data_IF_679908058001
#
_entry.id   IF_679908058001
#
_cell.length_a   1.000
_cell.length_b   1.000
_cell.length_c   1.000
_cell.angle_alpha   90.00
_cell.angle_beta   90.00
_cell.angle_gamma   90.00
#
_symmetry.space_group_name_H-M   'P 1'
#
loop_
_entity.id
_entity.type
_entity.pdbx_description
1 polymer ?
#
# COMPACT_ATOMS: atom_id res chain seq x y z
N UNK A 1 -8.49 -14.19 -4.52
CA UNK A 1 -8.85 -12.50 -4.88
C UNK A 1 -9.73 -12.32 -5.42
N UNK A 2 -10.78 -11.54 -4.79
CA UNK A 2 -11.44 -10.31 -5.53
C UNK A 2 -10.72 -9.36 -5.67
N UNK A 3 -11.10 -8.44 -6.76
CA UNK A 3 -10.21 -7.52 -7.24
C UNK A 3 -11.20 -6.17 -7.64
N UNK A 4 -11.20 -5.15 -6.51
CA UNK A 4 -12.01 -4.21 -6.94
C UNK A 4 -11.60 -2.50 -7.15
N UNK A 5 -11.13 -2.98 -8.21
CA UNK A 5 -9.95 -1.99 -9.23
C UNK A 5 -10.67 -1.24 -10.31
N UNK A 6 -10.28 0.36 -10.46
CA UNK A 6 -10.80 0.48 -11.37
C UNK A 6 -10.40 -0.27 -12.77
N UNK A 7 -11.03 -0.41 -14.06
CA UNK A 7 -10.78 -0.59 -15.21
C UNK A 7 -9.69 -0.29 -15.77
N UNK A 8 -9.50 0.85 -15.69
CA UNK A 8 -7.83 1.23 -15.86
C UNK A 8 -6.58 0.52 -15.86
N UNK A 9 -6.45 -0.61 -14.82
CA UNK A 9 -6.03 -1.04 -13.97
C UNK A 9 -6.24 -2.79 -14.69
N UNK A 10 -6.86 -3.03 -15.52
CA UNK A 10 -7.25 -4.62 -15.80
C UNK A 10 -5.74 -5.56 -16.30
N UNK A 11 -4.88 -4.73 -17.00
CA UNK A 11 -3.17 -5.51 -16.90
C UNK A 11 -2.92 -6.36 -15.77
N UNK A 12 -3.32 -5.52 -14.53
CA UNK A 12 -3.10 -6.37 -13.14
C UNK A 12 -3.57 -7.66 -12.67
N UNK A 13 -4.76 -8.14 -13.72
CA UNK A 13 -5.92 -8.68 -13.23
C UNK A 13 -5.01 -10.14 -13.64
N UNK A 14 -4.61 -10.17 -14.16
CA UNK A 14 -3.61 -11.23 -14.54
C UNK A 14 -2.41 -11.69 -13.51
N UNK A 15 -1.80 -10.76 -12.96
CA UNK A 15 -0.92 -10.66 -11.84
C UNK A 15 -0.92 -11.44 -11.07
N UNK A 16 -2.31 -11.68 -10.29
CA UNK A 16 -2.66 -11.88 -9.25
C UNK A 16 -2.47 -13.82 -9.41
N UNK A 17 -3.11 -14.09 -10.53
CA UNK A 17 -2.78 -15.54 -10.58
C UNK A 17 -1.25 -15.99 -10.85
N UNK A 18 -0.08 -15.44 -10.71
CA UNK A 18 0.94 -15.87 -10.96
C UNK A 18 1.24 -16.73 -9.35
N UNK A 19 2.50 -17.50 -9.53
CA UNK A 19 2.31 -18.61 -8.34
C UNK A 19 2.24 -17.83 -7.09
N UNK A 20 3.63 -17.38 -7.08
CA UNK A 20 3.73 -16.49 -5.61
C UNK A 20 2.33 -16.01 -4.71
N UNK A 21 1.77 -15.50 -5.55
CA UNK A 21 0.32 -14.82 -5.16
C UNK A 21 -0.73 -15.72 -4.82
N UNK A 22 -1.04 -16.66 -5.76
CA UNK A 22 -1.89 -17.77 -5.78
C UNK A 22 -1.44 -18.56 -4.04
N UNK A 23 -0.18 -18.94 -3.74
CA UNK A 23 0.29 -19.45 -2.73
C UNK A 23 0.13 -18.76 -1.16
N UNK A 24 0.13 -17.08 -1.48
CA UNK A 24 -0.29 -16.52 -0.63
C UNK A 24 -1.37 -16.42 -0.22
N UNK A 25 -2.50 -16.14 -1.44
CA UNK A 25 -4.09 -16.44 -0.96
C UNK A 25 -4.85 -17.66 -0.80
N UNK A 26 -4.04 -18.35 -0.93
CA UNK A 26 -5.09 -19.94 -0.98
C UNK A 26 -4.23 -20.49 0.52
N UNK A 27 -2.82 -20.39 0.72
CA UNK A 27 -2.23 -21.08 1.40
C UNK A 27 -1.71 -20.22 2.94
N UNK A 28 -1.41 -19.36 2.55
CA UNK A 28 -0.56 -18.58 4.05
C UNK A 28 -2.06 -17.22 4.67
N UNK A 29 -2.54 -16.41 3.87
CA UNK A 29 -3.28 -15.77 3.97
C UNK A 29 -4.77 -16.25 5.25
N UNK A 30 -5.24 -17.52 4.75
CA UNK A 30 -6.27 -18.05 5.49
C UNK A 30 -6.39 -18.45 6.82
N UNK A 31 -4.63 -18.56 7.00
CA UNK A 31 -4.32 -19.67 8.52
C UNK A 31 -3.49 -18.66 9.38
N UNK A 32 -2.87 -16.67 9.01
CA UNK A 32 -2.45 -15.99 9.83
C UNK A 32 -3.19 -14.82 10.04
N UNK A 33 -2.98 -13.92 10.67
CA UNK A 33 -3.80 -12.56 10.76
C UNK A 33 -2.72 -11.70 10.22
N UNK A 34 -3.17 -10.70 9.18
CA UNK A 34 -2.43 -10.36 8.19
C UNK A 34 -3.09 -8.32 8.38
N UNK A 35 -2.31 -7.51 7.44
CA UNK A 35 -2.68 -6.08 7.37
C UNK A 35 -2.05 -5.88 5.73
N UNK A 36 -2.99 -5.18 5.29
CA UNK A 36 -4.15 -4.27 6.09
C UNK A 36 -5.35 -5.27 6.06
N UNK A 37 -6.48 -4.48 5.90
CA UNK A 37 -7.88 -5.65 6.88
C UNK A 37 -8.09 -5.61 4.43
N UNK A 38 -9.11 -6.52 4.22
CA UNK A 38 -9.30 -7.42 2.55
C UNK A 38 -9.28 -6.10 2.09
N UNK A 39 -10.72 -5.57 2.32
CA UNK A 39 -10.86 -4.58 1.48
C UNK A 39 -9.59 -3.72 1.10
N UNK A 40 -8.78 -3.10 2.11
CA UNK A 40 -7.98 -2.05 1.54
C UNK A 40 -6.58 -2.70 0.80
N UNK A 41 -6.23 -3.91 0.73
CA UNK A 41 -4.72 -4.56 -0.27
C UNK A 41 -4.68 -3.86 -1.55
N UNK A 42 -6.04 -3.63 -2.24
CA UNK A 42 -5.93 -2.60 -3.58
C UNK A 42 -6.27 -1.63 -3.78
N UNK A 43 -6.41 -0.81 -2.39
CA UNK A 43 -6.88 0.81 -2.10
C UNK A 43 -6.47 1.50 -3.32
N UNK A 44 -5.09 1.34 -3.61
CA UNK A 44 -4.69 2.67 -4.62
C UNK A 44 -4.83 2.73 -5.94
N UNK A 45 -5.11 1.03 -6.16
CA UNK A 45 -5.97 0.70 -7.75
C UNK A 45 -7.36 0.87 -8.16
N UNK A 46 -8.26 1.71 -7.18
CA UNK A 46 -9.35 1.73 -7.10
C UNK A 46 -9.20 3.37 -7.30
N UNK A 47 -8.57 3.72 -7.65
CA UNK A 47 -8.29 5.38 -8.45
C UNK A 47 -8.25 4.79 -10.19
N UNK A 48 -8.42 6.08 -11.31
CA UNK A 48 -8.23 5.06 -12.56
C UNK A 48 -6.62 5.95 -12.61
N UNK A 49 -5.73 5.03 -13.59
CA UNK A 49 -4.76 5.14 -13.69
C UNK A 49 -3.89 6.13 -14.39
N UNK A 50 -5.24 7.45 -15.23
CA UNK A 50 -5.00 8.14 -15.77
C UNK A 50 -4.86 9.25 -14.89
N UNK A 51 -5.47 9.32 -13.50
CA UNK A 51 -5.24 10.55 -12.83
C UNK A 51 -3.92 10.51 -11.59
N UNK A 52 -3.06 9.36 -11.87
CA UNK A 52 -1.51 9.48 -11.35
C UNK A 52 -0.56 10.62 -12.07
N UNK A 53 -0.32 11.34 -10.72
CA UNK A 53 0.85 12.23 -11.14
C UNK A 53 2.10 12.39 -10.70
N UNK A 54 2.14 11.71 -9.74
CA UNK A 54 3.65 10.92 -8.96
C UNK A 54 3.92 10.07 -8.07
N UNK A 55 4.26 8.80 -8.24
CA UNK A 55 4.37 7.55 -7.38
C UNK A 55 5.45 7.81 -6.74
N UNK A 56 4.90 7.41 -5.48
CA UNK A 56 6.22 7.04 -4.17
C UNK A 56 5.43 5.40 -3.47
N UNK A 57 7.11 5.09 -3.55
CA UNK A 57 7.21 3.84 -3.40
C UNK A 57 7.39 3.58 -2.01
N UNK A 58 6.78 2.73 -1.32
CA UNK A 58 6.80 2.16 0.16
C UNK A 58 7.50 0.84 0.24
N UNK A 59 8.23 0.05 1.16
CA UNK A 59 8.32 -1.55 1.18
C UNK A 59 6.54 -2.26 1.57
N UNK A 60 6.34 -2.14 2.68
CA UNK A 60 4.60 -2.84 3.25
C UNK A 60 4.32 -2.21 3.96
N UNK A 61 2.95 -2.66 4.22
CA UNK A 61 2.19 -2.10 5.62
C UNK A 61 2.61 -2.26 6.74
N UNK A 62 2.20 -1.23 7.38
CA UNK A 62 2.70 -1.46 9.08
C UNK A 62 1.87 -2.82 9.69
N UNK A 63 2.75 -3.08 10.22
CA UNK A 63 2.67 -4.59 11.20
C UNK A 63 1.72 -4.49 12.25
N UNK A 64 1.19 -3.29 12.94
CA UNK A 64 0.50 -3.03 14.03
C UNK A 64 -0.81 -2.86 13.38
N UNK A 65 -1.59 -3.59 14.48
CA UNK A 65 -3.57 -3.13 14.24
C UNK A 65 -3.54 -1.77 13.94
N UNK A 66 -4.85 -1.39 12.91
CA UNK A 66 -5.05 -0.67 12.81
C UNK A 66 -4.38 0.02 12.31
N UNK A 67 -2.97 0.26 12.11
CA UNK A 67 -1.95 1.41 11.00
C UNK A 67 -2.01 1.15 9.49
N UNK A 68 -2.20 -0.28 8.81
CA UNK A 68 -2.07 -0.26 7.91
C UNK A 68 -3.45 0.32 6.94
N UNK A 69 -3.61 0.77 6.06
CA UNK A 69 -4.88 1.69 5.37
C UNK A 69 -4.53 1.22 3.73
N UNK A 70 -3.58 0.67 3.12
CA UNK A 70 -3.57 0.33 2.03
C UNK A 70 -3.03 1.40 1.39
N UNK A 71 -2.39 2.86 2.23
CA UNK A 71 -1.68 2.98 1.53
C UNK A 71 -0.09 3.41 1.45
N UNK A 72 0.72 3.55 0.55
CA UNK A 72 2.08 3.92 1.29
C UNK A 72 2.51 4.84 2.64
N UNK A 73 2.90 5.10 3.50
CA UNK A 73 3.39 6.14 4.48
C UNK A 73 2.38 6.94 5.26
N UNK A 74 1.29 5.94 5.41
CA UNK A 74 -0.24 6.56 5.83
C UNK A 74 -0.53 5.52 6.55
N UNK A 75 -0.71 6.17 8.05
CA UNK A 75 -1.18 5.47 9.41
C UNK A 75 -2.59 5.72 9.25
N UNK A 76 -3.16 4.67 10.02
CA UNK A 76 -4.83 4.30 10.52
C UNK A 76 -5.15 5.14 11.41
N UNK A 77 -3.96 5.48 12.21
CA UNK A 77 -3.94 5.63 13.73
C UNK A 77 -3.10 7.51 13.44
N UNK A 78 -3.64 8.33 15.37
CA UNK A 78 -2.77 9.35 15.11
C UNK A 78 -1.56 9.61 15.38
N UNK A 79 -1.15 8.73 15.16
CA UNK A 79 0.58 8.27 15.18
C UNK A 79 1.34 8.62 13.79
N UNK A 80 2.64 9.85 13.77
CA UNK A 80 3.10 10.14 12.83
C UNK A 80 3.92 9.12 12.38
N UNK A 81 4.06 8.10 11.13
CA UNK A 81 5.35 7.67 10.89
C UNK A 81 6.28 8.71 11.27
N UNK A 82 7.99 7.81 11.70
CA UNK A 82 9.33 8.57 11.77
C UNK A 82 9.29 9.47 10.07
N UNK A 83 9.20 8.46 8.73
CA UNK A 83 9.41 8.71 7.63
C UNK A 83 8.99 10.11 7.42
N UNK A 84 7.41 9.72 7.23
CA UNK A 84 6.56 10.72 7.24
C UNK A 84 6.90 12.03 7.74
N UNK A 85 7.19 12.20 9.01
CA UNK A 85 7.92 13.22 9.79
C UNK A 85 8.47 13.59 8.92
N UNK A 86 9.62 12.87 8.82
CA UNK A 86 11.52 13.20 8.31
C UNK A 86 10.72 14.28 7.11
N UNK A 87 9.66 13.67 5.79
CA UNK A 87 9.36 14.44 4.60
C UNK A 87 8.67 15.88 5.05
N UNK A 88 7.82 16.02 6.19
CA UNK A 88 6.96 16.93 6.38
C UNK A 88 8.13 18.49 6.92
N UNK A 89 9.21 17.66 7.37
CA UNK A 89 10.61 18.84 7.93
C UNK A 89 11.49 19.40 7.00
N UNK A 90 11.30 18.38 5.86
CA UNK A 90 12.39 19.08 5.01
C UNK A 90 11.28 19.69 4.03
N UNK A 91 10.27 19.63 3.62
CA UNK A 91 9.05 20.23 3.17
C UNK A 91 8.89 21.70 3.62
N UNK A 92 8.64 21.61 5.14
CA UNK A 92 8.77 22.96 5.71
C UNK A 92 10.17 23.84 5.67
N UNK A 93 10.97 23.24 5.71
CA UNK A 93 12.35 23.85 5.20
C UNK A 93 12.76 24.62 4.25
N UNK A 94 12.03 23.81 3.01
CA UNK A 94 11.75 24.28 1.30
C UNK A 94 10.86 25.60 1.66
N UNK A 95 9.87 25.82 2.52
CA UNK A 95 8.48 27.06 2.23
C UNK A 95 7.61 26.36 2.18
N UNK A 96 7.22 24.88 2.13
CA UNK A 96 6.16 24.12 1.72
C UNK A 96 5.06 24.26 2.97
N UNK A 97 3.81 24.65 2.96
CA UNK A 97 3.06 23.89 4.27
C UNK A 97 2.66 22.79 3.18
N UNK A 98 2.61 21.46 4.13
CA UNK A 98 1.65 20.09 3.37
C UNK A 98 0.43 19.91 3.76
N UNK A 99 -0.28 19.67 3.02
CA UNK A 99 -1.49 19.08 3.18
C UNK A 99 -1.74 18.08 3.92
N UNK A 100 -2.87 17.59 4.90
CA UNK A 100 -2.87 16.36 5.45
C UNK A 100 -2.02 15.28 3.87
N UNK A 101 -1.62 14.31 3.87
CA UNK A 101 -1.45 13.27 3.22
C UNK A 101 -2.57 12.15 2.65
N UNK A 102 -3.51 12.34 3.69
CA UNK A 102 -4.83 11.64 3.58
C UNK A 102 -5.21 12.44 2.47
N UNK A 103 -4.87 13.60 1.87
CA UNK A 103 -5.47 14.07 0.83
C UNK A 103 -4.64 14.03 -0.61
N UNK A 104 -2.96 13.37 -0.11
CA UNK A 104 -2.31 13.64 -1.52
C UNK A 104 -2.83 12.59 -2.75
N UNK A 105 -3.78 10.96 -1.82
CA UNK A 105 -4.38 9.92 -2.96
C UNK A 105 -5.21 10.98 -3.92
N UNK A 106 -6.12 11.58 -3.63
CA UNK A 106 -7.18 12.54 -4.29
C UNK A 106 -6.48 13.51 -5.17
N UNK A 107 -4.91 13.90 -4.80
CA UNK A 107 -4.21 15.01 -5.55
C UNK A 107 -3.88 14.24 -6.66
N UNK A 108 -3.58 12.83 -7.03
CA UNK A 108 -3.19 11.68 -7.75
C UNK A 108 -1.73 11.66 -7.08
N UNK A 109 -1.14 11.83 -6.10
CA UNK A 109 -0.30 10.61 -5.60
C UNK A 109 -0.30 9.21 -5.28
N UNK A 110 0.37 8.75 -5.77
CA UNK A 110 0.52 7.40 -6.19
C UNK A 110 0.91 6.23 -5.32
N UNK A 111 0.74 6.05 -3.64
CA UNK A 111 1.40 5.43 -2.78
C UNK A 111 1.39 4.12 -2.34
N UNK A 112 1.93 3.55 -3.35
CA UNK A 112 2.21 2.27 -3.04
C UNK A 112 3.33 1.46 -2.51
N UNK A 113 3.14 0.43 -1.76
CA UNK A 113 4.15 -0.30 -1.24
C UNK A 113 4.59 -1.59 -2.26
N UNK A 114 5.95 -1.82 -2.32
CA UNK A 114 6.51 -3.22 -2.66
C UNK A 114 5.63 -4.59 -2.45
N UNK A 115 5.40 -4.69 -0.97
CA UNK A 115 4.37 -5.66 -1.01
C UNK A 115 3.05 -5.07 -0.40
N UNK A 116 1.92 -5.75 -0.61
CA UNK A 116 0.77 -4.71 -0.41
C UNK A 116 -0.36 -5.94 1.24
N UNK A 117 0.36 -6.97 1.34
CA UNK A 117 0.78 -7.32 2.68
C UNK A 117 1.25 -7.80 3.37
N UNK A 118 1.11 -7.84 4.88
CA UNK A 118 1.98 -8.26 5.85
C UNK A 118 1.37 -9.05 6.52
N UNK A 119 2.34 -10.17 7.27
CA UNK A 119 2.03 -10.64 8.48
C UNK A 119 1.81 -9.61 9.46
N UNK A 120 0.71 -10.19 10.42
CA UNK A 120 0.96 -9.59 12.07
C UNK A 120 2.17 -9.27 12.83
N UNK A 121 2.67 -8.45 12.93
CA UNK A 121 4.01 -8.28 13.45
C UNK A 121 5.22 -8.69 13.03
N UNK A 122 5.44 -9.07 11.84
CA UNK A 122 6.33 -9.96 11.28
C UNK A 122 6.57 -8.84 9.98
N UNK A 123 7.74 -8.08 10.07
CA UNK A 123 8.15 -7.25 8.99
C UNK A 123 9.01 -8.18 7.98
N UNK A 124 8.33 -7.46 6.84
CA UNK A 124 9.19 -8.30 5.71
C UNK A 124 8.70 -9.75 5.57
N UNK A 125 7.54 -10.18 6.07
CA UNK A 125 7.01 -11.74 6.31
C UNK A 125 6.34 -11.95 4.73
N UNK A 126 6.16 -10.86 3.65
CA UNK A 126 5.32 -11.42 2.58
C UNK A 126 6.11 -10.71 1.32
N UNK A 127 6.97 -9.91 1.59
CA UNK A 127 7.77 -8.91 0.24
C UNK A 127 7.91 -10.31 -0.85
N UNK A 128 8.82 -11.50 -0.40
CA UNK A 128 8.91 -12.52 -1.69
C UNK A 128 7.49 -12.93 -2.30
N UNK A 129 6.28 -12.76 -1.56
CA UNK A 129 4.63 -13.07 -2.59
C UNK A 129 4.47 -12.08 -3.54
N UNK A 130 4.98 -10.87 -3.48
CA UNK A 130 4.38 -9.69 -4.15
C UNK A 130 5.85 -8.92 -5.00
N UNK A 131 6.81 -9.42 -4.80
CA UNK A 131 7.67 -9.21 -5.54
C UNK A 131 7.69 -9.30 -6.52
N UNK A 132 7.68 -9.82 -8.12
CA UNK A 132 6.72 -10.01 -9.56
C UNK A 132 5.53 -9.36 -9.35
N UNK A 133 4.39 -8.95 -8.68
CA UNK A 133 3.40 -8.38 -8.83
C UNK A 133 3.79 -6.82 -9.16
N UNK A 134 4.57 -6.06 -8.52
CA UNK A 134 4.89 -5.19 -8.26
C UNK A 134 6.22 -4.42 -8.48
N UNK A 135 7.02 -5.31 -9.10
CA UNK A 135 8.57 -5.06 -10.43
C UNK A 135 7.81 -4.10 -11.42
#
# INVERSE_FOLDING_TARGET
MSLEIDPSWNIIQNQVHLEPLKTLNTKVLPNIKYYPEKNNIFRVFKKPITDIKVVILGQEPYPNPGDAIGLSFVNGTEKVPALLRIIKEELKAQGYTLPDIHTWEEQGVFLLNTALTVEAGNTGSHLKYWEDFTK
#
